data_IF_356482547056
#
_entry.id   IF_356482547056
#
_cell.length_a   1.000
_cell.length_b   1.000
_cell.length_c   1.000
_cell.angle_alpha   90.00
_cell.angle_beta   90.00
_cell.angle_gamma   90.00
#
_symmetry.space_group_name_H-M   'P 1'
#
loop_
_entity.id
_entity.type
_entity.pdbx_description
1 polymer ?
#
# COMPACT_ATOMS: atom_id res chain seq x y z
N UNK A 1 45.81 2.42 43.43
CA UNK A 1 44.33 3.43 42.08
C UNK A 1 44.97 3.04 40.95
N UNK A 2 44.00 1.91 40.42
CA UNK A 2 44.10 1.45 39.42
C UNK A 2 42.43 1.37 38.67
N UNK A 3 42.76 2.82 37.65
CA UNK A 3 41.67 2.69 36.76
C UNK A 3 41.56 1.52 35.85
N UNK A 4 39.89 1.56 35.98
CA UNK A 4 39.47 0.06 35.70
C UNK A 4 38.92 0.09 33.82
N UNK A 5 39.95 -0.98 33.24
CA UNK A 5 40.53 -0.97 31.70
C UNK A 5 38.75 -1.18 30.96
N UNK A 6 37.55 -1.17 31.98
CA UNK A 6 36.27 -1.01 31.32
C UNK A 6 36.14 0.00 30.81
N UNK A 7 36.02 1.19 31.45
CA UNK A 7 35.60 2.62 30.92
C UNK A 7 36.60 2.75 29.84
N UNK A 8 37.53 2.85 29.19
CA UNK A 8 38.35 2.62 27.55
C UNK A 8 37.48 2.15 26.99
N UNK A 9 37.32 0.74 27.25
CA UNK A 9 36.70 -0.02 26.17
C UNK A 9 34.84 0.72 25.60
N UNK A 10 34.30 0.80 26.68
CA UNK A 10 32.89 1.95 26.69
C UNK A 10 33.24 2.85 25.61
N UNK A 11 34.71 3.64 25.69
CA UNK A 11 34.68 4.90 25.37
C UNK A 11 34.83 5.10 24.01
N UNK A 12 35.57 3.96 23.44
CA UNK A 12 36.33 3.74 22.25
C UNK A 12 35.49 3.19 22.00
N UNK A 13 33.81 1.73 22.18
CA UNK A 13 33.16 1.69 21.20
C UNK A 13 32.16 2.64 21.34
N UNK A 14 31.48 3.79 21.63
CA UNK A 14 30.65 4.82 21.72
C UNK A 14 31.24 5.56 20.36
N UNK A 15 32.66 6.07 20.70
CA UNK A 15 33.52 6.87 19.62
C UNK A 15 33.41 5.99 17.90
N UNK A 16 33.05 4.87 17.82
CA UNK A 16 33.26 4.01 16.80
C UNK A 16 31.53 3.99 16.17
N UNK A 17 30.60 4.20 16.84
CA UNK A 17 29.29 4.31 16.66
C UNK A 17 28.77 6.36 15.95
N UNK A 18 29.61 6.68 16.33
CA UNK A 18 29.71 8.43 15.50
C UNK A 18 30.47 8.56 14.78
N UNK A 19 31.26 7.62 14.44
CA UNK A 19 32.29 8.05 12.83
C UNK A 19 31.47 7.16 11.67
N UNK A 20 30.61 6.53 11.83
CA UNK A 20 30.10 6.07 10.37
C UNK A 20 28.32 6.54 10.82
N UNK A 21 28.27 7.68 9.92
CA UNK A 21 27.27 8.05 9.20
C UNK A 21 26.17 7.59 8.28
N UNK A 22 26.90 6.61 7.63
CA UNK A 22 26.11 5.50 6.84
C UNK A 22 24.78 4.64 7.45
N UNK A 23 24.59 4.80 8.80
CA UNK A 23 23.70 4.45 9.31
C UNK A 23 22.32 5.14 9.13
N UNK A 24 22.48 6.36 9.16
CA UNK A 24 21.51 7.17 9.05
C UNK A 24 20.43 7.16 7.78
N UNK A 25 21.27 6.53 6.16
CA UNK A 25 20.87 6.20 4.69
C UNK A 25 19.86 4.66 4.95
N UNK A 26 20.46 4.20 5.64
CA UNK A 26 19.60 2.49 6.12
C UNK A 26 18.43 2.75 5.78
N UNK A 27 18.00 3.74 6.80
CA UNK A 27 16.48 3.87 6.92
C UNK A 27 15.43 4.23 5.66
N UNK A 28 16.30 5.25 4.91
CA UNK A 28 15.62 6.01 4.00
C UNK A 28 15.05 4.86 2.62
N UNK A 29 15.96 3.51 2.02
CA UNK A 29 15.64 3.02 1.48
C UNK A 29 14.21 1.92 2.21
N UNK A 30 14.12 1.45 3.39
CA UNK A 30 12.94 0.67 3.76
C UNK A 30 11.23 1.44 3.49
N UNK A 31 11.54 2.67 3.42
CA UNK A 31 10.53 3.40 3.57
C UNK A 31 10.28 3.96 1.89
N UNK A 32 11.54 4.09 1.01
CA UNK A 32 10.51 4.02 -0.12
C UNK A 32 10.35 3.02 -0.74
N UNK A 33 11.02 1.91 -0.48
CA UNK A 33 10.00 0.56 -0.86
C UNK A 33 9.23 0.00 -0.67
N UNK A 34 9.37 0.27 1.25
CA UNK A 34 7.44 0.06 1.36
C UNK A 34 6.86 1.07 1.00
N UNK A 35 6.87 2.55 0.36
CA UNK A 35 5.76 3.33 -0.19
C UNK A 35 5.57 2.63 -1.91
N UNK A 36 6.33 2.30 -2.24
CA UNK A 36 6.91 1.70 -3.53
C UNK A 36 5.89 0.64 -3.86
N UNK A 37 5.87 -0.67 -3.23
CA UNK A 37 5.13 -1.67 -2.60
C UNK A 37 3.47 -1.18 -2.08
N UNK A 38 3.37 -0.26 -1.62
CA UNK A 38 2.34 0.32 -1.22
C UNK A 38 1.38 0.73 -3.09
N UNK A 39 1.88 1.52 -3.25
CA UNK A 39 1.98 1.73 -4.66
C UNK A 39 1.36 1.04 -5.83
N UNK A 40 2.14 0.21 -6.06
CA UNK A 40 2.49 -1.31 -6.80
C UNK A 40 1.11 -2.15 -6.27
N UNK A 41 1.00 -1.98 -4.75
CA UNK A 41 -0.57 -2.64 -4.49
C UNK A 41 -1.91 -2.01 -5.15
N UNK A 42 -1.88 -0.77 -4.57
CA UNK A 42 -3.01 0.04 -5.12
C UNK A 42 -3.21 0.15 -7.20
N UNK A 43 -1.87 -0.26 -7.33
CA UNK A 43 -2.27 -0.25 -9.02
C UNK A 43 -2.91 -1.74 -9.37
N UNK A 44 -2.37 -2.69 -8.65
CA UNK A 44 -2.45 -4.10 -9.39
C UNK A 44 -4.34 -4.17 -8.69
N UNK A 45 -4.60 -3.55 -7.32
CA UNK A 45 -5.74 -3.38 -6.97
C UNK A 45 -6.82 -2.68 -8.01
N UNK A 46 -6.65 -1.46 -8.69
CA UNK A 46 -7.36 -0.96 -9.60
C UNK A 46 -7.53 -1.60 -10.88
N UNK A 47 -6.59 -2.29 -10.86
CA UNK A 47 -6.47 -3.22 -12.46
C UNK A 47 -7.40 -4.66 -11.88
N UNK A 48 -7.54 -4.86 -10.83
CA UNK A 48 -8.42 -6.16 -10.29
C UNK A 48 -9.53 -5.62 -10.31
N UNK A 49 -10.07 -4.45 -9.99
CA UNK A 49 -11.49 -3.42 -9.84
C UNK A 49 -12.16 -3.67 -11.82
N UNK A 50 -10.74 -3.30 -12.66
CA UNK A 50 -11.10 -3.15 -13.09
C UNK A 50 -11.56 -4.78 -14.45
N UNK A 51 -11.05 -5.48 -13.91
CA UNK A 51 -11.10 -7.00 -14.84
C UNK A 51 -12.28 -7.91 -14.10
N UNK A 52 -12.57 -7.45 -12.77
CA UNK A 52 -14.20 -7.61 -11.82
C UNK A 52 -15.39 -6.71 -12.55
N UNK A 53 -15.30 -5.81 -13.41
CA UNK A 53 -15.79 -5.29 -14.14
C UNK A 53 -16.74 -5.84 -15.23
N UNK A 54 -15.37 -6.42 -16.21
CA UNK A 54 -15.28 -6.60 -17.23
C UNK A 54 -16.43 -7.87 -16.91
N UNK A 55 -15.70 -9.03 -16.26
CA UNK A 55 -16.59 -10.43 -15.63
C UNK A 55 -17.53 -10.36 -14.96
N UNK A 56 -18.59 -9.12 -14.43
CA UNK A 56 -20.11 -8.28 -14.69
C UNK A 56 -20.42 -8.71 -15.81
N UNK A 57 -19.49 -7.54 -16.95
CA UNK A 57 -20.22 -7.45 -17.67
C UNK A 57 -20.64 -8.88 -18.79
N UNK A 58 -19.28 -9.49 -18.75
CA UNK A 58 -19.28 -11.20 -19.31
C UNK A 58 -20.89 -11.92 -19.20
N UNK A 59 -20.25 -11.96 -17.47
CA UNK A 59 -21.70 -13.20 -16.67
C UNK A 59 -22.94 -12.46 -16.97
N UNK A 60 -23.50 -11.37 -17.03
CA UNK A 60 -24.42 -10.55 -17.58
C UNK A 60 -25.56 -10.96 -19.20
N UNK A 61 -24.34 -10.51 -19.69
CA UNK A 61 -24.44 -11.28 -21.66
C UNK A 61 -24.26 -12.63 -21.22
N UNK A 62 -23.72 -13.37 -20.68
CA UNK A 62 -24.08 -15.09 -20.39
C UNK A 62 -25.96 -15.29 -20.06
N UNK A 63 -25.80 -14.67 -18.86
CA UNK A 63 -27.29 -14.99 -17.92
C UNK A 63 -28.65 -14.66 -19.32
N UNK A 64 -28.21 -13.05 -19.86
CA UNK A 64 -29.41 -13.06 -20.60
C UNK A 64 -29.25 -13.47 -21.96
N UNK A 65 -27.94 -14.37 -22.47
CA UNK A 65 -28.20 -15.10 -23.84
C UNK A 65 -28.65 -16.65 -23.01
N UNK A 66 -29.25 -16.90 -22.04
CA UNK A 66 -29.70 -18.11 -21.58
C UNK A 66 -28.33 -19.48 -21.82
N UNK A 67 -27.11 -18.99 -21.98
CA UNK A 67 -26.30 -19.55 -21.71
C UNK A 67 -25.84 -20.68 -20.30
N UNK A 68 -25.99 -19.37 -19.18
CA UNK A 68 -25.78 -19.84 -18.35
C UNK A 68 -26.66 -19.13 -16.40
N UNK A 69 -27.50 -20.51 -16.05
CA UNK A 69 -28.77 -20.33 -15.55
C UNK A 69 -28.19 -19.77 -13.94
N UNK A 70 -26.86 -19.35 -13.65
CA UNK A 70 -26.37 -19.53 -12.50
C UNK A 70 -26.56 -18.10 -11.44
N UNK A 71 -27.80 -17.85 -11.29
CA UNK A 71 -28.26 -16.49 -11.04
C UNK A 71 -27.28 -16.51 -9.44
N UNK A 72 -27.35 -17.59 -8.83
CA UNK A 72 -26.53 -16.87 -7.46
C UNK A 72 -25.04 -16.62 -7.84
N UNK A 73 -23.83 -17.36 -8.61
CA UNK A 73 -22.81 -16.24 -9.26
C UNK A 73 -22.77 -15.53 -9.81
N UNK A 74 -23.76 -14.94 -10.53
CA UNK A 74 -23.75 -13.86 -11.29
C UNK A 74 -24.17 -12.61 -10.00
N UNK A 75 -24.95 -12.97 -8.88
CA UNK A 75 -25.56 -11.88 -7.96
C UNK A 75 -24.43 -11.87 -7.09
N UNK A 76 -23.07 -12.92 -6.84
CA UNK A 76 -22.43 -12.70 -6.04
C UNK A 76 -21.27 -11.56 -6.72
N UNK A 77 -20.54 -11.92 -7.99
CA UNK A 77 -20.02 -11.24 -8.45
C UNK A 77 -20.28 -9.52 -8.83
N UNK A 78 -21.60 -9.67 -9.07
CA UNK A 78 -22.20 -8.10 -9.17
C UNK A 78 -21.93 -7.71 -7.73
N UNK A 79 -22.32 -8.23 -6.74
CA UNK A 79 -22.00 -7.54 -5.06
C UNK A 79 -20.44 -7.42 -4.82
N UNK A 80 -20.00 -8.56 -5.74
CA UNK A 80 -18.47 -8.31 -5.45
C UNK A 80 -17.82 -6.81 -5.65
N UNK A 81 -18.19 -6.64 -7.63
CA UNK A 81 -17.79 -5.30 -8.18
C UNK A 81 -18.18 -4.37 -7.85
N UNK A 82 -19.52 -4.66 -7.04
CA UNK A 82 -20.22 -3.28 -6.76
C UNK A 82 -19.61 -2.80 -5.15
N UNK A 83 -18.67 -3.50 -4.49
CA UNK A 83 -18.16 -3.57 -3.02
C UNK A 83 -16.97 -3.25 -3.80
N UNK A 84 -16.28 -3.51 -4.25
CA UNK A 84 -14.67 -3.02 -5.00
C UNK A 84 -15.05 -1.58 -5.37
N UNK A 85 -16.08 -1.50 -5.83
CA UNK A 85 -15.80 -0.05 -6.90
C UNK A 85 -16.19 1.05 -5.57
N UNK A 86 -17.13 0.58 -5.34
CA UNK A 86 -17.05 1.59 -3.19
C UNK A 86 -15.63 1.83 -2.51
N UNK A 87 -15.00 0.68 -2.53
CA UNK A 87 -13.85 0.80 -1.82
C UNK A 87 -12.60 1.74 -2.37
N UNK A 88 -12.94 1.43 -3.48
CA UNK A 88 -12.10 2.47 -4.86
C UNK A 88 -12.02 4.04 -4.54
N UNK A 89 -13.05 4.20 -4.96
CA UNK A 89 -13.83 5.80 -4.75
C UNK A 89 -13.58 6.16 -3.40
N UNK A 90 -13.70 5.41 -2.08
CA UNK A 90 -13.40 5.81 -0.94
C UNK A 90 -11.52 5.77 -0.74
N UNK A 91 -11.05 5.01 -1.57
CA UNK A 91 -9.27 5.50 -1.47
C UNK A 91 -9.37 6.44 -2.15
N UNK A 92 -9.67 6.80 -3.54
CA UNK A 92 -9.81 7.81 -4.51
C UNK A 92 -9.80 9.01 -3.39
N UNK A 93 -10.93 9.34 -2.95
CA UNK A 93 -10.94 10.21 -2.31
C UNK A 93 -10.25 11.00 -1.11
N UNK A 94 -9.70 9.34 -0.18
CA UNK A 94 -8.11 9.32 0.68
C UNK A 94 -7.32 10.23 -0.10
N UNK A 95 -6.75 9.98 -1.06
CA UNK A 95 -5.62 10.06 -1.68
C UNK A 95 -6.10 11.55 -2.25
N UNK A 96 -7.28 12.50 -2.76
CA UNK A 96 -7.15 13.25 -2.88
C UNK A 96 -7.55 14.37 -1.69
N UNK A 97 -8.00 13.69 -0.76
CA UNK A 97 -8.18 14.77 0.50
C UNK A 97 -6.46 14.68 1.73
N UNK A 98 -5.56 13.77 1.30
CA UNK A 98 -4.58 13.74 1.79
C UNK A 98 -3.31 14.82 0.94
N UNK A 99 -4.00 14.94 -0.55
CA UNK A 99 -2.49 15.85 -1.26
C UNK A 99 -3.59 17.39 -0.72
N UNK A 100 -4.61 17.72 -0.99
CA UNK A 100 -5.24 18.99 -0.53
C UNK A 100 -4.92 19.41 1.07
N UNK A 101 -4.89 18.03 2.19
CA UNK A 101 -3.83 18.85 3.52
C UNK A 101 -2.37 18.78 3.27
N UNK A 102 -2.09 18.41 2.49
CA UNK A 102 -0.37 18.78 2.02
C UNK A 102 -0.53 20.03 1.37
N UNK A 103 -1.21 20.34 1.07
CA UNK A 103 -1.38 21.56 0.41
C UNK A 103 -1.68 22.74 1.43
N UNK A 104 -2.66 22.53 2.26
CA UNK A 104 -2.70 23.64 3.64
C UNK A 104 -1.85 23.66 4.28
N UNK A 105 -1.03 22.68 4.96
CA UNK A 105 0.22 22.62 5.89
C UNK A 105 1.78 23.99 5.09
N UNK A 106 1.24 23.92 3.95
CA UNK A 106 2.42 25.03 3.28
C UNK A 106 2.13 26.43 3.42
N UNK A 107 1.39 27.20 4.58
CA UNK A 107 0.91 28.26 4.71
C UNK A 107 1.18 28.63 6.47
#
# INVERSE_FOLDING_TARGET
MAVSPLAIKAYSAASELLSNPKSIDAKNTSTKEATQSFAQTIEESLAKVNEMQGEKSLMIQDFVSGKNQNVHELMITLQKAGLAMDMTSAVRNKVMQAYQEIMRIQF
#
